data_IF_494111839591
#
_entry.id   IF_494111839591
#
_cell.length_a   1.000
_cell.length_b   1.000
_cell.length_c   1.000
_cell.angle_alpha   90.00
_cell.angle_beta   90.00
_cell.angle_gamma   90.00
#
_symmetry.space_group_name_H-M   'P 1'
#
loop_
_entity.id
_entity.type
_entity.pdbx_description
1 polymer ?
#
# COMPACT_ATOMS: atom_id res chain seq x y z
N UNK A 1 -2.87 -10.55 1.49
CA UNK A 1 -2.77 -9.77 2.76
C UNK A 1 -4.12 -8.92 2.96
N UNK A 2 -5.28 -9.09 3.71
CA UNK A 2 -6.38 -7.95 4.11
C UNK A 2 -5.96 -7.01 4.76
N UNK A 3 -6.39 -5.85 4.54
CA UNK A 3 -6.11 -4.55 4.71
C UNK A 3 -6.66 -4.55 6.26
N UNK A 4 -6.23 -3.58 7.25
CA UNK A 4 -6.87 -3.55 8.49
C UNK A 4 -8.49 -2.43 8.48
N UNK A 5 -9.25 -2.66 8.59
CA UNK A 5 -10.47 -1.97 8.69
C UNK A 5 -9.76 -0.43 8.83
N UNK A 6 -9.47 0.01 9.24
CA UNK A 6 -9.08 1.57 9.54
C UNK A 6 -8.75 2.29 8.37
N UNK A 7 -8.35 1.23 6.85
CA UNK A 7 -8.12 2.24 5.70
C UNK A 7 -9.45 2.17 5.05
N UNK A 8 -10.24 1.07 5.38
CA UNK A 8 -11.77 0.90 5.05
C UNK A 8 -12.72 1.98 5.40
N UNK A 9 -12.70 2.27 6.49
CA UNK A 9 -13.11 3.60 7.19
C UNK A 9 -12.69 4.85 6.20
N UNK A 10 -11.09 4.91 6.43
CA UNK A 10 -10.35 6.12 5.55
C UNK A 10 -11.17 6.72 3.95
N UNK A 11 -11.46 5.38 3.58
CA UNK A 11 -11.79 5.16 2.22
C UNK A 11 -13.25 5.87 1.71
N UNK A 12 -13.83 5.14 2.62
CA UNK A 12 -15.76 5.74 3.11
C UNK A 12 -15.90 7.25 3.15
N UNK A 13 -15.12 7.94 3.88
CA UNK A 13 -15.04 8.87 4.24
C UNK A 13 -14.47 9.92 3.13
N UNK A 14 -13.13 9.32 2.47
CA UNK A 14 -12.89 10.25 1.30
C UNK A 14 -14.44 10.03 -0.18
N UNK A 15 -14.68 8.97 -0.46
CA UNK A 15 -15.46 8.40 -1.48
C UNK A 15 -16.48 9.50 -0.70
N UNK A 16 -17.32 9.73 0.53
CA UNK A 16 -18.58 10.28 1.22
C UNK A 16 -18.27 11.43 0.85
N UNK A 17 -17.28 11.87 1.12
CA UNK A 17 -17.48 13.69 1.00
C UNK A 17 -16.76 14.13 -0.19
N UNK A 18 -16.38 13.18 -1.61
CA UNK A 18 -16.10 13.29 -3.07
C UNK A 18 -17.35 13.61 -3.17
N UNK A 19 -18.64 12.40 -3.46
CA UNK A 19 -19.70 11.87 -4.02
C UNK A 19 -20.98 13.47 -3.29
N UNK A 20 -20.92 13.90 -2.11
CA UNK A 20 -21.03 15.20 -1.65
C UNK A 20 -20.62 16.48 -2.42
N UNK A 21 -19.29 16.46 -2.78
CA UNK A 21 -18.99 17.79 -3.76
C UNK A 21 -19.23 17.66 -5.25
N UNK A 22 -18.87 16.21 -5.60
CA UNK A 22 -19.36 16.05 -6.97
C UNK A 22 -21.08 16.24 -6.95
N UNK A 23 -22.12 15.62 -6.03
CA UNK A 23 -23.27 16.16 -6.26
C UNK A 23 -23.59 17.24 -5.99
N UNK A 24 -23.26 18.32 -5.44
CA UNK A 24 -23.26 19.92 -4.65
C UNK A 24 -22.99 20.81 -6.41
N UNK A 25 -22.20 20.50 -7.40
CA UNK A 25 -21.79 20.88 -8.61
C UNK A 25 -22.46 20.07 -9.99
N UNK A 26 -24.02 19.38 -9.33
CA UNK A 26 -24.83 18.31 -10.75
C UNK A 26 -25.65 19.41 -9.91
N UNK A 27 -26.44 19.28 -11.79
CA UNK A 27 -27.72 20.17 -12.23
C UNK A 27 -28.86 19.01 -11.02
N UNK A 28 -28.57 17.77 -10.65
CA UNK A 28 -29.44 16.77 -10.11
C UNK A 28 -28.67 16.26 -9.00
N UNK A 29 -28.43 17.34 -7.79
CA UNK A 29 -28.07 16.66 -6.81
C UNK A 29 -28.17 15.96 -5.64
N UNK A 30 -29.47 15.12 -5.69
CA UNK A 30 -30.18 14.35 -4.61
C UNK A 30 -29.54 13.28 -4.46
N UNK A 31 -29.41 12.31 -5.54
CA UNK A 31 -29.05 11.30 -5.37
C UNK A 31 -27.02 10.61 -5.19
N UNK A 32 -26.54 11.75 -5.49
CA UNK A 32 -24.84 11.37 -4.86
C UNK A 32 -24.74 11.99 -3.91
N UNK A 33 -25.47 13.22 -3.37
CA UNK A 33 -25.33 13.91 -1.85
C UNK A 33 -25.93 12.87 -0.91
N UNK A 34 -26.76 12.41 -1.59
CA UNK A 34 -27.44 11.45 -0.09
C UNK A 34 -26.56 9.82 -0.02
N UNK A 35 -26.36 9.68 -1.29
CA UNK A 35 -25.34 8.73 -1.37
C UNK A 35 -23.71 8.82 -0.83
N UNK A 36 -23.14 9.66 -0.59
CA UNK A 36 -22.27 10.18 -0.35
C UNK A 36 -22.12 10.99 1.14
N UNK A 37 -23.56 11.54 1.67
CA UNK A 37 -24.18 11.35 3.21
C UNK A 37 -23.84 10.07 3.78
N UNK A 38 -24.86 9.05 3.20
CA UNK A 38 -25.28 7.89 4.25
C UNK A 38 -23.42 6.67 4.40
N UNK A 39 -22.65 7.28 2.87
CA UNK A 39 -21.23 6.86 3.25
C UNK A 39 -20.59 6.95 4.36
N UNK A 40 -20.81 8.49 4.67
CA UNK A 40 -19.70 8.99 5.99
C UNK A 40 -20.84 8.72 7.10
N UNK A 41 -21.88 8.72 7.00
CA UNK A 41 -22.67 8.53 8.57
C UNK A 41 -22.22 6.51 8.41
N UNK A 42 -22.41 5.83 7.48
CA UNK A 42 -21.70 4.39 7.78
C UNK A 42 -20.47 4.25 8.09
N UNK A 43 -19.87 5.18 7.28
CA UNK A 43 -18.29 4.86 8.19
C UNK A 43 -18.36 5.29 9.48
N UNK A 44 -18.81 6.61 9.69
CA UNK A 44 -18.69 7.57 11.17
C UNK A 44 -19.57 6.22 12.43
N UNK A 45 -20.14 5.44 11.77
CA UNK A 45 -21.33 4.75 13.23
C UNK A 45 -20.28 3.26 13.19
N UNK A 46 -19.14 2.89 12.71
CA UNK A 46 -18.65 1.74 13.05
C UNK A 46 -18.02 1.69 14.34
N UNK A 47 -17.75 0.36 14.94
CA UNK A 47 -16.07 0.06 16.36
C UNK A 47 -15.37 0.55 15.60
N UNK A 48 -14.70 1.38 14.84
CA UNK A 48 -13.41 1.64 14.09
C UNK A 48 -12.86 2.71 15.02
N UNK A 49 -11.36 2.71 14.70
CA UNK A 49 -10.70 3.68 14.81
C UNK A 49 -10.86 4.83 14.35
N UNK A 50 -11.32 5.06 13.52
CA UNK A 50 -11.41 6.52 12.93
C UNK A 50 -13.48 6.85 13.10
N UNK A 51 -13.87 6.04 13.99
CA UNK A 51 -15.28 6.10 14.20
C UNK A 51 -15.30 7.27 14.89
N UNK A 52 -16.57 8.44 14.56
CA UNK A 52 -16.74 9.47 15.69
C UNK A 52 -17.78 8.72 16.70
N UNK A 53 -18.78 7.50 16.33
CA UNK A 53 -19.53 7.05 17.11
C UNK A 53 -19.67 5.19 17.08
N UNK A 54 -19.47 4.54 17.78
CA UNK A 54 -19.14 3.14 18.02
C UNK A 54 -20.67 2.57 18.41
N UNK A 55 -21.18 2.65 17.25
CA UNK A 55 -22.67 1.99 17.88
C UNK A 55 -23.03 0.72 16.88
N UNK A 56 -22.18 0.53 15.63
CA UNK A 56 -22.28 -0.58 14.98
C UNK A 56 -21.39 -1.49 14.47
N UNK A 57 -21.44 -2.56 15.18
CA UNK A 57 -20.43 -4.15 14.91
C UNK A 57 -19.78 -3.91 13.88
N UNK A 58 -18.66 -4.54 13.53
CA UNK A 58 -18.27 -4.38 12.19
C UNK A 58 -19.18 -5.81 11.22
N UNK A 59 -19.63 -6.90 11.49
CA UNK A 59 -20.70 -7.57 11.30
C UNK A 59 -21.96 -6.65 10.39
N UNK A 60 -22.34 -6.06 11.48
CA UNK A 60 -23.42 -5.05 10.32
C UNK A 60 -22.58 -4.08 9.54
N UNK A 61 -22.24 -3.96 9.58
CA UNK A 61 -21.03 -2.62 8.85
C UNK A 61 -21.40 -3.27 7.41
N UNK A 62 -20.64 -4.50 7.56
CA UNK A 62 -20.76 -5.39 6.05
C UNK A 62 -21.76 -5.37 5.82
N UNK A 63 -22.90 -5.53 5.91
CA UNK A 63 -24.25 -5.72 5.62
C UNK A 63 -24.44 -4.68 5.06
N UNK A 64 -24.42 -3.44 6.11
CA UNK A 64 -24.44 -1.95 5.30
C UNK A 64 -23.62 -1.28 4.19
N UNK A 65 -22.29 -1.82 3.73
CA UNK A 65 -21.99 -1.72 2.93
C UNK A 65 -22.33 -2.17 1.29
N UNK A 66 -22.59 -3.47 2.10
CA UNK A 66 -23.66 -3.98 0.55
C UNK A 66 -25.02 -3.72 0.06
N UNK A 67 -25.26 -3.12 1.48
CA UNK A 67 -26.41 -2.32 1.22
C UNK A 67 -26.37 -0.85 0.41
N UNK A 68 -25.40 -0.24 0.86
CA UNK A 68 -25.03 0.95 -0.21
C UNK A 68 -24.86 0.66 -1.27
N UNK A 69 -23.67 -0.74 -1.83
CA UNK A 69 -23.54 -0.65 -3.09
C UNK A 69 -24.53 -0.87 -3.91
N UNK A 70 -25.86 -1.42 -3.56
CA UNK A 70 -26.93 -1.93 -4.10
C UNK A 70 -27.88 -0.88 -4.44
N UNK A 71 -27.78 0.16 -3.02
CA UNK A 71 -28.82 1.50 -3.25
C UNK A 71 -28.31 1.82 -4.85
N UNK A 72 -26.65 2.29 -4.82
CA UNK A 72 -26.19 3.27 -5.84
C UNK A 72 -26.46 2.51 -6.72
N UNK A 73 -26.38 1.05 -7.27
CA UNK A 73 -26.62 0.44 -8.66
C UNK A 73 -27.98 0.57 -8.73
N UNK A 74 -28.65 0.52 -7.61
CA UNK A 74 -30.46 0.66 -8.16
C UNK A 74 -30.63 2.24 -8.39
N UNK A 75 -29.99 2.81 -7.68
CA UNK A 75 -29.92 4.80 -8.24
C UNK A 75 -29.40 4.33 -9.56
N UNK A 76 -28.07 4.03 -9.82
CA UNK A 76 -27.85 4.26 -11.50
C UNK A 76 -28.69 3.66 -12.16
N UNK A 77 -29.51 2.35 -12.35
CA UNK A 77 -29.97 1.83 -13.05
C UNK A 77 -31.32 2.41 -13.44
N UNK A 78 -31.98 2.42 -12.22
CA UNK A 78 -34.17 3.00 -12.22
C UNK A 78 -33.78 4.44 -11.77
N UNK A 79 -32.78 5.31 -11.73
CA UNK A 79 -32.80 6.37 -11.50
C UNK A 79 -33.79 7.49 -12.53
N UNK A 80 -33.88 6.87 -13.41
CA UNK A 80 -34.36 7.56 -14.53
C UNK A 80 -34.22 9.00 -14.84
N UNK A 81 -35.33 9.87 -15.12
CA UNK A 81 -34.55 11.15 -15.71
C UNK A 81 -34.46 12.27 -14.40
N UNK A 82 -34.06 11.50 -12.68
CA UNK A 82 -33.84 12.07 -11.80
C UNK A 82 -32.40 11.91 -11.37
N UNK A 83 -31.62 11.20 -12.26
CA UNK A 83 -30.32 11.21 -12.83
C UNK A 83 -29.39 11.27 -13.99
N UNK A 84 -29.04 12.05 -13.82
CA UNK A 84 -28.03 12.85 -14.96
C UNK A 84 -26.86 11.33 -15.70
N UNK A 85 -26.06 11.94 -16.87
CA UNK A 85 -25.79 10.75 -16.52
C UNK A 85 -24.06 10.46 -16.20
N UNK A 86 -23.96 12.06 -15.73
CA UNK A 86 -22.81 12.24 -14.97
C UNK A 86 -22.63 11.28 -13.28
N UNK A 87 -24.05 11.69 -12.51
CA UNK A 87 -24.71 11.29 -11.86
C UNK A 87 -24.70 9.99 -11.58
N UNK A 88 -25.12 9.10 -13.19
CA UNK A 88 -25.02 7.97 -12.70
C UNK A 88 -24.03 7.16 -12.56
N UNK A 89 -23.05 7.83 -13.83
CA UNK A 89 -21.27 7.70 -13.39
C UNK A 89 -20.64 7.54 -12.39
N UNK A 90 -20.65 8.72 -11.61
CA UNK A 90 -20.22 8.56 -10.02
C UNK A 90 -20.90 7.86 -9.30
N UNK A 91 -21.89 7.15 -9.10
CA UNK A 91 -22.76 6.41 -8.66
C UNK A 91 -21.97 4.79 -9.19
N UNK A 92 -21.60 4.62 -10.21
CA UNK A 92 -21.14 3.33 -10.63
C UNK A 92 -19.85 3.22 -10.24
N UNK A 93 -19.22 4.36 -10.19
CA UNK A 93 -17.54 4.35 -9.84
C UNK A 93 -17.82 4.31 -8.40
N UNK A 94 -18.26 4.86 -7.79
CA UNK A 94 -18.80 4.49 -5.74
C UNK A 94 -18.92 3.35 -5.19
N UNK A 95 -19.78 2.33 -6.23
CA UNK A 95 -20.32 1.15 -5.79
C UNK A 95 -19.11 0.27 -6.51
N UNK A 96 -18.32 0.43 -7.37
CA UNK A 96 -17.43 -0.36 -7.62
C UNK A 96 -16.21 0.11 -6.80
N UNK A 97 -15.34 1.00 -6.06
CA UNK A 97 -14.77 1.43 -5.40
C UNK A 97 -15.37 0.89 -4.00
N UNK A 98 -16.17 1.08 -3.60
CA UNK A 98 -16.87 0.29 -2.49
C UNK A 98 -17.02 -0.89 -2.11
N UNK A 99 -17.61 -1.65 -3.27
CA UNK A 99 -17.63 -2.76 -3.84
C UNK A 99 -15.95 -3.54 -3.68
N UNK A 100 -15.14 -3.34 -3.89
CA UNK A 100 -13.67 -3.76 -4.64
C UNK A 100 -13.25 -3.13 -2.44
N UNK A 101 -13.55 -2.67 -2.06
CA UNK A 101 -12.73 -2.33 -0.88
C UNK A 101 -13.60 -3.19 -0.12
N UNK A 102 -15.03 -3.19 -0.03
CA UNK A 102 -15.46 -4.05 0.93
C UNK A 102 -14.80 -5.55 1.09
N UNK A 103 -14.68 -6.06 -0.14
CA UNK A 103 -13.70 -7.15 -0.96
C UNK A 103 -12.66 -7.31 -0.33
N UNK A 104 -11.85 -6.48 -0.06
CA UNK A 104 -10.34 -6.58 0.05
C UNK A 104 -10.13 -6.44 2.11
N UNK A 105 -11.15 -6.11 2.54
CA UNK A 105 -11.11 -5.61 3.80
C UNK A 105 -11.44 -6.98 4.32
N UNK A 106 -10.92 -7.07 5.67
CA UNK A 106 -10.92 -8.10 7.08
C UNK A 106 -11.82 -7.57 8.24
N UNK A 107 -13.11 -8.20 8.24
CA UNK A 107 -14.21 -7.77 9.18
C UNK A 107 -13.81 -8.83 10.36
N UNK A 108 -12.82 -9.37 10.45
CA UNK A 108 -12.59 -10.26 11.94
C UNK A 108 -12.15 -9.37 12.91
N UNK A 109 -12.62 -8.76 13.87
CA UNK A 109 -12.23 -8.56 15.49
C UNK A 109 -11.31 -9.03 15.42
N UNK A 110 -9.59 -8.27 15.32
CA UNK A 110 -8.49 -8.96 15.54
C UNK A 110 -8.77 -8.93 17.46
N UNK A 111 -8.70 -10.51 17.66
CA UNK A 111 -8.71 -10.22 19.13
C UNK A 111 -7.79 -9.45 19.73
N UNK A 112 -7.79 -8.84 20.20
CA UNK A 112 -6.56 -8.32 21.34
C UNK A 112 -5.93 -9.55 22.07
N UNK A 113 -4.80 -9.62 21.62
CA UNK A 113 -4.01 -10.74 22.08
C UNK A 113 -3.74 -10.01 23.50
N UNK A 114 -4.53 -10.49 24.65
CA UNK A 114 -4.29 -10.58 26.00
C UNK A 114 -2.49 -10.15 25.97
N UNK A 115 -2.24 -8.86 26.35
CA UNK A 115 -0.44 -8.71 26.14
C UNK A 115 -0.51 -9.26 27.78
N UNK A 116 -0.51 -10.43 28.01
CA UNK A 116 0.75 -11.05 28.85
C UNK A 116 1.73 -9.56 29.66
N UNK A 117 0.76 -9.34 30.70
CA UNK A 117 1.69 -8.34 31.38
C UNK A 117 3.25 -8.55 31.67
N UNK A 118 4.05 -7.97 30.09
CA UNK A 118 5.82 -8.35 30.13
C UNK A 118 6.03 -7.80 31.27
N UNK A 119 7.31 -8.12 32.10
CA UNK A 119 7.56 -7.65 33.00
C UNK A 119 8.44 -6.93 32.73
N UNK A 120 8.93 -5.50 33.50
CA UNK A 120 10.24 -4.65 33.04
C UNK A 120 11.29 -5.51 32.50
N UNK A 121 11.69 -6.52 33.22
CA UNK A 121 13.02 -7.35 32.46
C UNK A 121 12.43 -7.80 31.17
N UNK A 122 11.68 -8.29 30.92
CA UNK A 122 11.01 -9.15 29.40
C UNK A 122 10.78 -7.67 28.85
N UNK A 123 10.25 -6.90 28.52
CA UNK A 123 10.46 -5.84 28.17
C UNK A 123 11.76 -5.56 27.69
N UNK A 124 12.95 -5.59 28.40
CA UNK A 124 14.18 -5.32 27.99
C UNK A 124 15.04 -6.00 27.56
N UNK A 125 14.52 -7.29 27.68
CA UNK A 125 15.05 -8.56 26.99
C UNK A 125 14.78 -8.79 25.68
N UNK A 126 13.35 -8.28 25.38
CA UNK A 126 12.97 -8.28 23.78
C UNK A 126 13.53 -7.19 23.37
N UNK A 127 13.48 -5.55 23.74
CA UNK A 127 14.00 -4.74 23.83
C UNK A 127 15.99 -4.79 23.03
N UNK A 128 16.19 -5.84 23.72
CA UNK A 128 17.77 -6.01 23.78
C UNK A 128 18.15 -7.03 22.64
N UNK A 129 17.29 -7.88 22.40
CA UNK A 129 17.06 -9.30 21.05
C UNK A 129 17.08 -8.14 19.57
N UNK A 130 16.10 -7.41 19.75
CA UNK A 130 15.49 -6.52 18.56
C UNK A 130 16.47 -5.47 18.38
N UNK A 131 17.18 -4.68 19.31
CA UNK A 131 17.96 -4.11 19.30
C UNK A 131 19.35 -4.37 18.34
N UNK A 132 19.83 -5.78 19.00
CA UNK A 132 20.63 -6.51 18.73
C UNK A 132 21.12 -7.32 17.34
N UNK A 133 19.92 -8.19 17.21
CA UNK A 133 19.52 -8.55 15.80
C UNK A 133 19.81 -7.57 14.78
N UNK A 134 19.12 -6.35 15.25
CA UNK A 134 19.37 -4.94 14.21
C UNK A 134 20.64 -4.65 13.61
N UNK A 135 21.31 -4.70 14.68
CA UNK A 135 22.69 -4.14 14.70
C UNK A 135 23.84 -5.08 13.88
N UNK A 136 23.77 -6.70 14.24
CA UNK A 136 24.09 -7.41 13.54
C UNK A 136 23.50 -7.65 12.16
N UNK A 137 22.51 -7.33 11.40
CA UNK A 137 22.14 -7.62 10.54
C UNK A 137 22.83 -6.20 9.28
N UNK A 138 22.88 -5.05 9.78
CA UNK A 138 22.98 -3.84 9.43
C UNK A 138 25.33 -4.23 9.14
N UNK A 139 25.40 -4.67 10.39
CA UNK A 139 27.26 -5.11 10.50
C UNK A 139 27.49 -6.21 9.45
N UNK A 140 26.39 -7.14 9.17
CA UNK A 140 26.77 -7.98 8.46
C UNK A 140 26.07 -7.61 6.54
N UNK A 141 25.27 -6.67 6.65
CA UNK A 141 25.32 -6.01 5.42
C UNK A 141 26.02 -5.62 4.99
N UNK A 142 26.84 -4.04 5.91
CA UNK A 142 28.00 -3.51 5.70
C UNK A 142 29.32 -4.41 5.39
N UNK A 143 29.39 -5.48 5.63
CA UNK A 143 30.72 -6.58 5.39
C UNK A 143 30.57 -7.17 4.01
N UNK A 144 29.53 -7.07 3.74
CA UNK A 144 28.68 -7.77 1.92
C UNK A 144 29.23 -6.67 1.43
N UNK A 145 28.79 -5.95 1.44
CA UNK A 145 28.83 -4.82 0.30
C UNK A 145 30.47 -3.97 0.49
N UNK A 146 31.21 -4.10 1.86
CA UNK A 146 32.57 -4.42 1.40
C UNK A 146 33.21 -5.29 0.80
N UNK A 147 32.80 -6.42 0.98
CA UNK A 147 33.77 -7.50 0.15
C UNK A 147 33.16 -7.83 -0.79
N UNK A 148 31.93 -6.93 -1.43
CA UNK A 148 31.96 -7.24 -2.98
C UNK A 148 32.57 -5.91 -3.56
N UNK A 149 32.76 -4.34 -3.09
CA UNK A 149 33.65 -3.59 -3.29
C UNK A 149 34.61 -3.88 -3.55
N UNK A 150 35.46 -4.54 -2.86
CA UNK A 150 36.86 -4.98 -2.63
C UNK A 150 37.66 -5.81 -3.39
N UNK A 151 36.49 -6.95 -3.55
CA UNK A 151 36.60 -7.80 -4.84
C UNK A 151 36.76 -7.07 -6.11
N UNK A 152 35.69 -6.72 -6.76
CA UNK A 152 35.54 -5.79 -7.48
C UNK A 152 36.48 -5.03 -8.31
N UNK A 153 37.30 -4.00 -6.95
CA UNK A 153 38.43 -3.20 -6.86
C UNK A 153 39.47 -3.80 -7.57
N UNK A 154 39.47 -5.07 -6.86
CA UNK A 154 41.30 -6.17 -6.90
C UNK A 154 40.57 -6.51 -8.32
N UNK A 155 39.57 -7.32 -8.79
CA UNK A 155 39.43 -7.93 -10.40
C UNK A 155 40.14 -6.69 -11.77
N UNK A 156 39.61 -5.43 -11.11
CA UNK A 156 39.57 -4.68 -12.70
C UNK A 156 40.66 -3.91 -12.15
N UNK A 157 41.81 -4.21 -11.28
CA UNK A 157 42.89 -3.59 -11.43
C UNK A 157 43.74 -5.16 -12.05
N UNK A 158 43.66 -6.54 -11.98
CA UNK A 158 44.14 -7.72 -12.45
C UNK A 158 44.54 -7.56 -13.83
N UNK A 159 42.81 -7.07 -13.68
CA UNK A 159 42.03 -7.26 -15.88
C UNK A 159 43.00 -5.87 -16.42
N UNK A 160 43.48 -4.63 -15.88
CA UNK A 160 43.93 -3.83 -16.29
C UNK A 160 45.49 -4.14 -16.47
N UNK A 161 46.04 -4.63 -15.60
CA UNK A 161 47.54 -5.24 -15.56
C UNK A 161 47.60 -6.35 -16.76
N UNK A 162 46.92 -7.19 -16.82
CA UNK A 162 46.78 -8.57 -18.07
C UNK A 162 46.35 -7.68 -19.25
N UNK A 163 45.98 -6.58 -19.32
CA UNK A 163 45.73 -6.12 -20.61
C UNK A 163 46.94 -5.08 -21.36
N UNK A 164 47.22 -4.88 -20.23
CA UNK A 164 48.95 -3.89 -20.77
C UNK A 164 49.83 -5.10 -20.88
N UNK A 165 50.00 -5.92 -20.34
CA UNK A 165 50.76 -6.94 -20.32
C UNK A 165 50.63 -7.38 -21.81
N UNK A 166 49.46 -7.69 -22.44
CA UNK A 166 49.25 -8.21 -23.39
C UNK A 166 49.25 -7.63 -24.91
N UNK A 167 48.85 -5.92 -24.44
CA UNK A 167 49.40 -5.01 -25.16
C UNK A 167 51.23 -4.55 -25.82
N UNK A 168 51.91 -4.82 -24.70
CA UNK A 168 53.10 -4.90 -24.66
C UNK A 168 53.98 -6.22 -25.60
N UNK A 169 53.31 -7.28 -25.00
CA UNK A 169 54.02 -8.52 -26.14
C UNK A 169 53.56 -8.07 -27.42
N UNK A 170 51.98 -7.77 -27.48
CA UNK A 170 51.82 -7.69 -29.27
C UNK A 170 52.52 -6.35 -30.11
N UNK A 171 52.90 -5.48 -28.96
CA UNK A 171 53.81 -4.48 -29.46
C UNK A 171 55.47 -5.32 -29.93
N UNK A 172 55.47 -5.87 -28.80
CA UNK A 172 57.18 -6.01 -29.24
C UNK A 172 57.23 -7.34 -30.51
N UNK A 173 56.18 -8.68 -30.30
CA UNK A 173 56.28 -8.77 -31.55
C UNK A 173 55.64 -8.43 -33.22
N UNK A 174 55.18 -7.30 -32.61
CA UNK A 174 54.75 -6.84 -34.71
C UNK A 174 55.80 -5.57 -34.61
N UNK A 175 56.76 -5.05 -33.88
CA UNK A 175 58.42 -4.61 -33.97
C UNK A 175 59.38 -5.80 -34.86
N UNK A 176 59.22 -6.64 -33.95
CA UNK A 176 60.11 -8.14 -34.31
C UNK A 176 59.71 -8.82 -35.72
N UNK A 177 58.54 -8.43 -35.74
CA UNK A 177 58.02 -8.95 -37.64
C UNK A 177 58.52 -8.33 -38.73
N UNK A 178 58.35 -6.43 -37.84
CA UNK A 178 59.08 -5.79 -38.99
C UNK A 178 60.72 -6.18 -39.53
N UNK A 179 61.55 -6.43 -38.71
CA UNK A 179 62.84 -6.63 -39.07
C UNK A 179 63.05 -8.17 -40.00
N UNK A 180 62.55 -8.76 -39.80
CA UNK A 180 62.21 -9.90 -41.04
C UNK A 180 61.64 -10.44 -42.04
N UNK A 181 61.57 -8.68 -42.42
CA UNK A 181 61.58 -8.96 -44.43
C UNK A 181 62.68 -8.32 -44.95
#
# INVERSE_FOLDING_TARGET
MKRGFWAHQFVEYLLGVAAIATGANSPKPALPCIAGALMVLNGASTEGPLSAFKLVPLRLHRFADFGLIALMLLGAAAGGSAVDPQGRAVLLALAFILGFVTWRTSFEKRVKKESVPMTREEVGRLAGHVSGNAFKAVRKQGRSVSGVVGKAASSATADGANAAGRMSASAVNALRNRHRK
#
